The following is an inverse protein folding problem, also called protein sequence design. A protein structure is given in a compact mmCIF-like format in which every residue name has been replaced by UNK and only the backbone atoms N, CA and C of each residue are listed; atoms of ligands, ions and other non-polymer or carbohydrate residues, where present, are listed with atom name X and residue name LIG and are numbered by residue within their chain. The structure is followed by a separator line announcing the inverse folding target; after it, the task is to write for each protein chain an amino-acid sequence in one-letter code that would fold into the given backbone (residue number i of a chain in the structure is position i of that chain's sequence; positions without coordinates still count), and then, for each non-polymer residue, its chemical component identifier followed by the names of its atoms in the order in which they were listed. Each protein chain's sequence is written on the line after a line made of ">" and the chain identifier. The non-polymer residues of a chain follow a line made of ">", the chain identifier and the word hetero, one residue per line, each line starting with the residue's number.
data_IF_925907495936
#
_entry.id   IF_925907495936
#
_cell.length_a   1.000
_cell.length_b   1.000
_cell.length_c   1.000
_cell.angle_alpha   90.00
_cell.angle_beta   90.00
_cell.angle_gamma   90.00
#
_symmetry.space_group_name_H-M   'P 1'
#
loop_
_entity.id
_entity.type
_entity.pdbx_description
1 polymer ?
#
# COMPACT_ATOMS: atom_id res chain seq x y z
N UNK A 1 -3.83 25.74 88.91
CA UNK A 1 -4.16 26.61 88.38
C UNK A 1 -5.10 26.16 87.05
N UNK A 2 -6.63 25.20 87.27
CA UNK A 2 -7.14 26.40 87.27
C UNK A 2 -7.85 26.45 85.53
N UNK A 3 -9.07 25.77 85.19
CA UNK A 3 -9.89 25.84 84.88
C UNK A 3 -10.14 26.56 82.51
N UNK A 4 -11.24 25.10 82.39
CA UNK A 4 -12.42 25.63 81.61
C UNK A 4 -12.60 26.73 80.62
N UNK A 5 -13.05 26.48 79.58
CA UNK A 5 -14.36 26.54 78.71
C UNK A 5 -13.95 27.99 78.26
N UNK A 6 -13.60 28.03 76.74
CA UNK A 6 -14.84 29.33 75.87
C UNK A 6 -14.45 29.09 74.83
N UNK A 7 -16.28 28.16 74.94
CA UNK A 7 -16.85 28.82 73.97
C UNK A 7 -17.26 29.55 72.74
N UNK A 8 -18.17 28.75 71.92
CA UNK A 8 -18.77 28.63 70.80
C UNK A 8 -18.89 30.25 70.21
N UNK A 9 -18.55 30.88 69.00
CA UNK A 9 -19.96 31.36 68.16
C UNK A 9 -19.01 31.55 66.81
N UNK A 10 -20.19 30.96 65.82
CA UNK A 10 -20.48 32.15 64.43
C UNK A 10 -19.96 31.88 63.02
N UNK A 11 -20.22 31.05 62.34
CA UNK A 11 -19.69 30.87 60.64
C UNK A 11 -19.91 32.33 60.12
N UNK A 12 -19.51 32.78 58.97
CA UNK A 12 -19.99 33.96 58.41
C UNK A 12 -19.85 32.77 56.84
N UNK A 13 -20.79 32.66 56.03
CA UNK A 13 -21.27 32.59 54.65
C UNK A 13 -20.05 33.18 53.79
N UNK A 14 -19.44 33.09 52.99
CA UNK A 14 -19.08 33.89 51.89
C UNK A 14 -18.35 32.66 50.74
N UNK A 15 -18.11 32.57 49.48
CA UNK A 15 -18.85 33.19 48.28
C UNK A 15 -18.80 32.04 47.32
N UNK A 16 -19.86 31.87 46.68
CA UNK A 16 -20.19 30.99 45.87
C UNK A 16 -19.59 32.08 44.24
N UNK A 17 -18.85 31.85 43.70
CA UNK A 17 -18.15 32.67 42.69
C UNK A 17 -18.90 31.20 41.05
N UNK A 18 -19.87 31.55 40.83
CA UNK A 18 -20.25 31.25 39.36
C UNK A 18 -19.85 31.82 38.43
N UNK A 19 -19.09 31.72 37.83
CA UNK A 19 -18.33 32.29 36.30
C UNK A 19 -19.35 31.25 35.11
N UNK A 20 -20.33 31.98 34.28
CA UNK A 20 -20.45 30.97 32.89
C UNK A 20 -19.62 31.87 32.51
N UNK A 21 -19.35 30.55 31.27
CA UNK A 21 -18.27 30.41 30.00
C UNK A 21 -19.15 29.60 29.57
N UNK A 22 -20.14 29.30 28.85
CA UNK A 22 -20.54 29.27 27.18
C UNK A 22 -19.92 28.07 27.03
N UNK A 23 -20.38 26.93 27.49
CA UNK A 23 -20.49 25.48 26.81
C UNK A 23 -21.99 25.10 26.11
N UNK A 24 -21.89 26.00 25.02
CA UNK A 24 -23.27 26.07 24.17
C UNK A 24 -22.70 26.22 23.08
N UNK A 25 -21.48 26.68 22.80
CA UNK A 25 -21.29 27.14 21.27
C UNK A 25 -20.52 25.86 20.33
N UNK A 26 -20.25 24.97 20.90
CA UNK A 26 -19.67 23.73 20.43
C UNK A 26 -20.73 22.61 19.85
N UNK A 27 -21.93 22.57 19.86
CA UNK A 27 -22.95 21.78 20.08
C UNK A 27 -23.99 22.25 18.96
N UNK A 28 -23.72 22.69 17.80
CA UNK A 28 -24.17 22.90 16.52
C UNK A 28 -23.70 23.08 15.51
N UNK A 29 -22.40 22.13 14.90
CA UNK A 29 -21.79 21.57 14.07
C UNK A 29 -21.13 20.20 13.94
N UNK A 30 -21.27 19.20 14.42
CA UNK A 30 -21.13 17.67 14.48
C UNK A 30 -22.99 17.01 14.43
N UNK A 31 -23.57 17.23 12.98
CA UNK A 31 -24.73 16.86 13.15
C UNK A 31 -23.91 15.13 12.62
N UNK A 32 -24.06 14.31 13.93
CA UNK A 32 -23.91 12.77 14.09
C UNK A 32 -24.99 12.55 12.88
N UNK A 33 -24.07 11.87 11.67
CA UNK A 33 -25.00 11.53 11.15
C UNK A 33 -25.34 9.90 11.69
N UNK A 34 -26.43 10.10 12.04
CA UNK A 34 -27.14 8.59 12.31
C UNK A 34 -26.37 7.34 11.77
N UNK A 35 -25.76 6.20 12.55
CA UNK A 35 -25.36 5.10 11.85
C UNK A 35 -26.21 4.59 11.12
N UNK A 36 -27.81 4.41 11.37
CA UNK A 36 -28.71 4.32 10.26
C UNK A 36 -28.66 4.95 9.47
N UNK A 37 -28.63 6.21 9.14
CA UNK A 37 -28.78 6.96 7.80
C UNK A 37 -27.72 6.90 7.03
N UNK A 38 -26.01 6.43 7.60
CA UNK A 38 -24.86 5.98 7.18
C UNK A 38 -25.09 4.40 6.26
N UNK A 39 -25.43 3.50 6.90
CA UNK A 39 -26.21 2.40 6.56
C UNK A 39 -27.13 2.26 5.36
N UNK A 40 -28.27 3.00 5.90
CA UNK A 40 -29.12 3.10 4.77
C UNK A 40 -28.52 3.33 3.16
N UNK A 41 -27.68 4.97 3.49
CA UNK A 41 -26.96 5.42 2.17
C UNK A 41 -25.76 4.44 1.68
N UNK A 42 -25.70 3.16 2.36
CA UNK A 42 -24.51 2.77 1.93
C UNK A 42 -25.17 1.39 1.38
N UNK A 43 -26.19 0.90 1.62
CA UNK A 43 -27.30 0.01 1.04
C UNK A 43 -27.72 0.26 -0.10
N UNK A 44 -28.18 1.79 -0.47
CA UNK A 44 -28.72 2.61 -1.59
C UNK A 44 -27.43 3.21 -2.42
N UNK A 45 -26.80 2.74 -1.88
CA UNK A 45 -25.31 3.20 -2.92
C UNK A 45 -24.91 1.80 -3.18
N UNK A 46 -24.75 0.63 -2.53
CA UNK A 46 -24.81 -0.62 -2.59
C UNK A 46 -25.52 -1.10 -4.32
N UNK A 47 -26.67 -0.43 -3.95
CA UNK A 47 -28.23 -0.95 -4.95
C UNK A 47 -28.07 -0.63 -6.07
N UNK A 48 -27.53 0.95 -5.89
CA UNK A 48 -27.20 1.71 -6.73
C UNK A 48 -26.28 1.23 -7.70
N UNK A 49 -25.44 1.45 -6.72
CA UNK A 49 -24.34 0.50 -8.48
C UNK A 49 -23.72 -1.15 -8.72
N UNK A 50 -24.69 -1.86 -8.10
CA UNK A 50 -25.44 -3.02 -8.65
C UNK A 50 -26.43 -2.92 -9.90
N UNK A 51 -27.34 -1.90 -9.50
CA UNK A 51 -27.96 -1.71 -10.82
C UNK A 51 -27.88 -0.84 -12.21
N UNK A 52 -26.94 -0.17 -11.32
CA UNK A 52 -25.78 0.47 -12.92
C UNK A 52 -24.70 -0.73 -13.36
N UNK A 53 -24.78 -1.52 -12.63
CA UNK A 53 -23.50 -2.21 -12.99
C UNK A 53 -24.52 -3.41 -14.02
N UNK A 54 -25.68 -3.46 -13.21
CA UNK A 54 -26.62 -5.12 -14.28
C UNK A 54 -26.95 -3.98 -15.03
N UNK A 55 -27.67 -2.68 -15.82
CA UNK A 55 -27.98 -2.59 -16.78
C UNK A 55 -26.49 -2.42 -17.63
N UNK A 56 -25.81 -1.84 -17.49
CA UNK A 56 -24.42 -2.41 -18.31
C UNK A 56 -24.05 -3.65 -18.79
N UNK A 57 -24.38 -4.09 -18.17
CA UNK A 57 -23.89 -5.92 -18.73
C UNK A 57 -24.99 -6.57 -19.38
N UNK A 58 -26.39 -6.16 -18.82
CA UNK A 58 -27.65 -6.53 -20.08
C UNK A 58 -27.67 -5.22 -21.23
N UNK A 59 -27.04 -4.56 -21.45
CA UNK A 59 -26.77 -4.07 -22.71
C UNK A 59 -25.75 -4.83 -23.30
N UNK A 60 -24.62 -5.04 -23.22
CA UNK A 60 -23.54 -5.72 -23.81
C UNK A 60 -24.14 -7.05 -23.99
N UNK A 61 -25.36 -7.78 -23.39
CA UNK A 61 -25.79 -8.82 -23.69
C UNK A 61 -26.95 -9.07 -24.42
N UNK A 62 -27.72 -8.30 -24.87
CA UNK A 62 -28.35 -7.57 -25.80
C UNK A 62 -27.40 -7.65 -27.08
N UNK A 63 -26.25 -7.06 -27.42
CA UNK A 63 -25.38 -6.86 -28.28
C UNK A 63 -25.03 -7.94 -28.77
N UNK A 64 -24.66 -8.83 -28.32
CA UNK A 64 -24.37 -10.83 -28.27
C UNK A 64 -24.81 -11.39 -27.28
N UNK A 65 -25.99 -12.03 -27.56
CA UNK A 65 -26.89 -12.91 -27.18
C UNK A 65 -26.45 -14.14 -27.16
N UNK A 66 -26.04 -14.99 -28.07
CA UNK A 66 -25.44 -15.97 -28.42
C UNK A 66 -24.18 -16.30 -28.61
N UNK A 67 -23.18 -17.41 -28.57
CA UNK A 67 -22.06 -18.20 -28.55
C UNK A 67 -21.61 -17.49 -30.61
N UNK A 68 -22.88 -17.57 -31.65
CA UNK A 68 -22.59 -17.57 -33.09
C UNK A 68 -22.34 -16.18 -33.14
N UNK A 69 -23.28 -15.14 -32.17
CA UNK A 69 -23.12 -13.73 -32.60
C UNK A 69 -22.27 -12.94 -31.78
N UNK A 70 -21.24 -13.85 -30.78
CA UNK A 70 -20.07 -13.61 -30.49
C UNK A 70 -19.16 -13.93 -31.16
N UNK A 71 -18.57 -15.28 -32.37
CA UNK A 71 -18.01 -15.21 -32.95
C UNK A 71 -17.89 -14.62 -34.05
N UNK A 72 -19.37 -14.37 -34.63
CA UNK A 72 -19.00 -13.09 -35.63
C UNK A 72 -17.97 -11.84 -35.36
N UNK A 73 -18.40 -11.60 -34.05
CA UNK A 73 -17.74 -10.23 -33.53
C UNK A 73 -16.36 -9.34 -34.37
N UNK A 74 -15.93 -8.64 -34.75
CA UNK A 74 -15.05 -8.38 -35.41
C UNK A 74 -14.04 -7.84 -34.65
N UNK A 75 -12.67 -7.70 -34.68
CA UNK A 75 -11.66 -7.37 -34.35
C UNK A 75 -11.03 -6.16 -33.59
N UNK A 76 -12.37 -5.30 -33.75
CA UNK A 76 -12.46 -3.78 -33.41
C UNK A 76 -13.43 -3.58 -32.22
N UNK A 77 -14.22 -4.29 -32.48
CA UNK A 77 -15.45 -4.66 -31.31
C UNK A 77 -14.89 -5.28 -29.91
N UNK A 78 -14.25 -6.45 -30.56
CA UNK A 78 -13.59 -7.14 -29.52
C UNK A 78 -12.67 -6.49 -28.48
N UNK A 79 -11.96 -5.77 -29.44
CA UNK A 79 -10.71 -4.67 -28.81
C UNK A 79 -11.42 -3.53 -27.92
N UNK A 80 -12.30 -2.82 -28.11
CA UNK A 80 -13.51 -1.81 -27.64
C UNK A 80 -14.10 -2.85 -26.35
N UNK A 81 -14.77 -3.55 -26.26
CA UNK A 81 -14.93 -4.57 -24.94
C UNK A 81 -13.88 -4.59 -24.15
N UNK A 82 -13.14 -4.98 -24.52
CA UNK A 82 -12.04 -5.56 -23.20
C UNK A 82 -11.13 -4.32 -23.20
N UNK A 83 -11.09 -3.11 -23.88
CA UNK A 83 -10.49 -1.67 -23.58
C UNK A 83 -11.82 -1.03 -22.32
N UNK A 84 -13.42 -1.69 -22.67
CA UNK A 84 -14.28 -0.95 -21.90
C UNK A 84 -14.66 -2.16 -20.53
N UNK A 85 -13.91 -2.90 -20.34
CA UNK A 85 -13.95 -3.48 -19.28
C UNK A 85 -12.80 -3.78 -18.30
N UNK A 86 -11.35 -3.37 -19.41
CA UNK A 86 -10.25 -3.00 -18.08
C UNK A 86 -10.30 -1.76 -17.90
N UNK A 87 -11.03 -0.58 -18.19
CA UNK A 87 -11.34 0.77 -17.55
C UNK A 87 -12.22 0.67 -16.67
N UNK A 88 -13.63 0.24 -16.83
CA UNK A 88 -14.67 0.17 -15.80
C UNK A 88 -14.21 -1.31 -14.48
N UNK A 89 -13.84 -1.84 -14.53
CA UNK A 89 -13.15 -2.81 -13.72
C UNK A 89 -12.56 -2.80 -12.32
N UNK A 90 -12.28 -1.38 -12.29
CA UNK A 90 -11.23 -0.10 -11.86
C UNK A 90 -10.46 -0.35 -11.85
N UNK A 91 -9.41 1.40 -12.27
CA UNK A 91 -8.26 1.31 -12.82
C UNK A 91 -7.56 0.94 -11.22
N UNK A 92 -8.14 0.85 -10.52
CA UNK A 92 -7.08 0.42 -9.41
C UNK A 92 -6.50 -1.49 -9.33
N UNK A 93 -7.34 -2.17 -9.87
CA UNK A 93 -7.04 -3.60 -9.86
C UNK A 93 -5.59 -4.18 -10.48
N UNK A 94 -5.57 -3.63 -11.63
CA UNK A 94 -3.88 -3.83 -12.38
C UNK A 94 -2.90 -3.23 -11.10
N UNK A 95 -3.15 -1.94 -10.63
CA UNK A 95 -2.27 -1.44 -9.68
C UNK A 95 -2.37 -1.85 -8.17
N UNK A 96 -2.69 -2.40 -7.86
CA UNK A 96 -3.21 -3.20 -6.97
C UNK A 96 -2.76 -4.46 -6.90
N UNK A 97 -2.71 -5.19 -7.72
CA UNK A 97 -2.58 -6.53 -8.08
C UNK A 97 -0.67 -6.45 -8.38
N UNK A 98 -0.25 -5.46 -9.06
CA UNK A 98 1.25 -5.23 -9.34
C UNK A 98 1.63 -4.71 -8.15
N UNK A 99 1.04 -3.95 -7.40
CA UNK A 99 1.36 -3.56 -6.02
C UNK A 99 2.07 -5.11 -4.76
N UNK A 100 0.78 -5.82 -4.72
CA UNK A 100 0.86 -6.81 -4.43
C UNK A 100 1.74 -7.84 -4.25
N UNK A 101 2.12 -8.01 -5.93
CA UNK A 101 2.86 -8.71 -6.80
C UNK A 101 4.41 -8.43 -6.38
N UNK A 102 4.49 -7.18 -6.82
CA UNK A 102 6.02 -6.68 -6.04
C UNK A 102 6.35 -6.80 -4.47
N UNK A 103 5.19 -6.34 -3.70
CA UNK A 103 5.64 -6.65 -2.60
C UNK A 103 6.06 -7.88 -2.14
N UNK A 104 5.07 -8.81 -2.67
CA UNK A 104 5.10 -10.16 -2.48
C UNK A 104 6.67 -10.55 -2.67
N UNK A 105 6.97 -10.20 -3.46
CA UNK A 105 9.15 -10.87 -3.88
C UNK A 105 9.90 -10.26 -3.47
N UNK A 106 9.50 -8.70 -2.92
CA UNK A 106 10.46 -8.02 -2.50
C UNK A 106 10.89 -7.63 -0.88
N UNK A 107 9.35 -8.27 -0.49
CA UNK A 107 9.82 -8.03 1.02
C UNK A 107 9.52 -9.48 2.04
N UNK A 108 9.26 -10.84 1.19
CA UNK A 108 9.24 -12.20 1.67
C UNK A 108 10.91 -12.30 1.68
N UNK A 109 11.47 -12.13 1.04
CA UNK A 109 13.15 -12.54 0.71
C UNK A 109 13.68 -11.06 1.25
N UNK A 110 15.29 -11.76 2.25
CA UNK A 110 16.22 -10.33 2.84
C UNK A 110 17.15 -10.76 1.56
N UNK A 111 17.55 -9.95 0.47
CA UNK A 111 18.15 -9.44 -0.28
C UNK A 111 19.07 -8.60 -0.16
N UNK A 112 20.73 -8.88 -0.09
CA UNK A 112 21.08 -7.56 0.80
C UNK A 112 21.40 -7.01 1.86
N UNK A 113 20.62 -8.07 3.12
CA UNK A 113 21.04 -7.72 4.76
C UNK A 113 21.54 -9.00 4.91
N UNK A 114 22.87 -7.78 5.92
CA UNK A 114 24.04 -8.51 6.57
C UNK A 114 23.23 -8.82 7.90
N UNK A 115 23.51 -10.17 8.07
CA UNK A 115 23.14 -11.31 9.34
C UNK A 115 23.72 -10.41 10.44
N UNK A 116 23.00 -8.80 11.17
CA UNK A 116 23.47 -8.86 12.55
C UNK A 116 22.93 -9.08 13.74
N UNK A 117 23.74 -8.76 14.50
CA UNK A 117 23.00 -9.84 15.66
C UNK A 117 21.23 -9.03 16.26
N UNK A 118 21.12 -7.87 16.02
CA UNK A 118 19.90 -7.38 16.32
C UNK A 118 18.57 -7.59 14.96
N UNK A 119 19.26 -7.77 13.80
CA UNK A 119 18.48 -8.34 12.64
C UNK A 119 18.31 -9.31 12.37
N UNK A 120 18.58 -10.50 13.55
CA UNK A 120 18.47 -11.85 13.18
C UNK A 120 17.55 -12.17 14.97
N UNK A 121 17.68 -11.78 15.54
CA UNK A 121 16.71 -11.56 17.19
C UNK A 121 15.56 -10.72 17.30
N UNK A 122 15.22 -10.00 16.03
CA UNK A 122 14.24 -8.82 16.52
C UNK A 122 13.04 -9.08 16.42
N UNK A 123 11.73 -8.17 16.45
CA UNK A 123 10.79 -8.83 16.33
C UNK A 123 9.76 -9.15 15.43
N UNK A 124 10.49 -8.52 14.33
CA UNK A 124 9.71 -8.71 13.08
C UNK A 124 10.18 -10.22 12.64
N UNK A 125 11.40 -10.79 13.04
CA UNK A 125 11.95 -12.14 12.86
C UNK A 125 11.35 -13.11 13.40
N UNK A 126 11.23 -12.87 14.51
CA UNK A 126 9.90 -13.42 15.20
C UNK A 126 8.87 -14.16 14.81
N UNK A 127 7.78 -13.03 14.17
CA UNK A 127 6.89 -12.63 13.38
C UNK A 127 7.48 -13.80 11.96
N UNK A 128 8.05 -13.68 11.33
CA UNK A 128 8.53 -13.87 10.20
C UNK A 128 8.78 -15.75 10.40
N UNK A 129 9.54 -16.21 11.96
CA UNK A 129 9.68 -17.41 12.15
C UNK A 129 8.63 -18.52 12.17
N UNK A 130 7.98 -17.77 12.58
CA UNK A 130 6.28 -18.05 12.86
C UNK A 130 5.63 -18.33 11.34
N UNK A 131 6.07 -17.80 10.84
CA UNK A 131 5.33 -17.79 8.91
C UNK A 131 5.84 -18.23 8.44
N UNK A 132 7.00 -19.07 8.37
CA UNK A 132 8.22 -20.07 8.10
C UNK A 132 8.89 -19.32 6.67
N UNK A 133 9.13 -17.35 6.98
CA UNK A 133 9.65 -16.99 5.78
C UNK A 133 11.28 -17.18 6.02
N UNK A 134 11.68 -16.68 5.00
CA UNK A 134 13.48 -16.75 5.42
C UNK A 134 14.16 -15.59 5.86
N UNK A 135 15.16 -16.30 6.47
CA UNK A 135 15.73 -15.39 7.99
C UNK A 135 16.73 -15.03 6.99
N UNK A 136 17.58 -13.61 7.60
CA UNK A 136 18.76 -13.28 6.97
C UNK A 136 19.73 -14.27 7.76
N UNK A 137 20.94 -14.53 6.90
CA UNK A 137 22.10 -15.59 7.27
C UNK A 137 21.73 -17.03 7.51
N UNK A 138 20.57 -17.62 6.89
CA UNK A 138 20.23 -18.65 7.27
C UNK A 138 20.30 -19.75 5.69
N UNK A 139 19.81 -19.07 4.52
CA UNK A 139 20.67 -19.86 3.30
C UNK A 139 21.71 -19.34 2.71
N UNK A 140 22.93 -19.39 3.94
CA UNK A 140 23.88 -19.08 3.51
C UNK A 140 24.10 -17.61 2.41
N UNK A 141 24.87 -17.68 1.13
CA UNK A 141 25.27 -16.43 0.56
C UNK A 141 23.68 -16.38 -1.12
N UNK A 142 22.86 -17.39 -0.49
CA UNK A 142 22.21 -17.16 -1.39
C UNK A 142 21.49 -15.80 -1.85
N UNK A 143 21.10 -14.75 -0.46
CA UNK A 143 20.38 -13.48 -0.44
C UNK A 143 21.80 -12.58 -0.80
N UNK A 144 23.26 -13.03 -1.38
CA UNK A 144 23.76 -11.94 -0.91
C UNK A 144 23.75 -10.87 -0.06
N UNK A 145 24.23 -11.09 1.31
CA UNK A 145 24.35 -10.73 2.09
C UNK A 145 25.21 -8.84 2.83
N UNK A 146 26.32 -9.97 1.88
CA UNK A 146 27.45 -9.12 1.70
C UNK A 146 27.64 -7.66 0.32
N UNK A 147 26.27 -7.70 0.11
CA UNK A 147 26.23 -6.93 -1.13
C UNK A 147 26.14 -7.43 -2.35
N UNK A 148 26.61 -6.85 -3.97
CA UNK A 148 26.13 -7.22 -4.86
C UNK A 148 27.40 -6.36 -5.72
N UNK A 149 28.49 -7.06 -6.30
CA UNK A 149 29.36 -6.01 -7.54
C UNK A 149 28.92 -6.12 -8.73
N UNK A 150 28.01 -5.14 -9.78
CA UNK A 150 28.01 -4.98 -11.14
C UNK A 150 28.40 -6.62 -11.79
N UNK A 151 29.52 -6.80 -11.71
CA UNK A 151 30.68 -7.84 -12.68
C UNK A 151 30.28 -8.71 -12.11
N UNK A 152 29.53 -9.56 -11.03
CA UNK A 152 29.64 -10.79 -10.65
C UNK A 152 27.98 -11.14 -10.63
N UNK A 153 27.30 -9.85 -10.94
CA UNK A 153 25.37 -10.24 -11.03
C UNK A 153 25.07 -10.82 -12.83
N UNK A 154 25.12 -12.26 -12.66
CA UNK A 154 24.33 -12.80 -13.70
C UNK A 154 24.03 -14.28 -13.07
N UNK A 155 23.42 -14.95 -14.39
CA UNK A 155 23.82 -16.32 -14.28
C UNK A 155 25.14 -17.16 -13.94
N UNK A 156 25.03 -18.17 -13.07
CA UNK A 156 26.03 -19.01 -12.50
C UNK A 156 26.88 -19.22 -13.30
N UNK A 157 27.01 -19.53 -14.68
CA UNK A 157 28.07 -19.97 -15.24
C UNK A 157 28.45 -18.46 -15.95
N UNK A 158 28.00 -17.54 -15.72
CA UNK A 158 28.76 -16.29 -16.47
C UNK A 158 29.41 -15.07 -15.19
N UNK A 159 29.01 -15.25 -14.39
CA UNK A 159 29.61 -14.65 -13.08
C UNK A 159 31.02 -14.62 -13.55
N UNK A 160 31.60 -13.21 -13.78
CA UNK A 160 33.11 -13.12 -13.61
C UNK A 160 33.45 -13.10 -14.99
N UNK A 161 33.06 -13.63 -15.62
CA UNK A 161 33.35 -13.53 -16.93
C UNK A 161 33.56 -12.54 -17.95
N UNK A 162 32.22 -11.60 -17.65
CA UNK A 162 32.01 -10.43 -18.37
C UNK A 162 32.90 -8.71 -18.04
N UNK A 163 33.82 -8.96 -17.13
CA UNK A 163 34.68 -8.00 -16.55
C UNK A 163 35.75 -7.33 -17.37
N UNK A 164 36.23 -8.20 -18.32
CA UNK A 164 36.99 -7.61 -19.31
C UNK A 164 36.53 -7.22 -20.00
N UNK A 165 35.12 -7.64 -20.80
CA UNK A 165 34.23 -6.68 -21.79
C UNK A 165 33.86 -5.35 -21.38
N UNK A 166 33.71 -5.47 -20.39
CA UNK A 166 33.04 -4.41 -19.70
C UNK A 166 34.39 -3.32 -19.12
N UNK A 167 35.44 -3.78 -18.88
CA UNK A 167 36.83 -2.74 -18.97
C UNK A 167 37.33 -2.82 -20.31
N UNK A 168 37.00 -3.47 -21.36
CA UNK A 168 37.55 -2.96 -22.19
C UNK A 168 36.22 -1.83 -22.86
N UNK A 169 35.54 -2.17 -22.83
CA UNK A 169 33.76 -1.42 -23.18
C UNK A 169 34.16 -0.06 -22.71
N UNK A 170 34.48 0.22 -21.35
CA UNK A 170 34.82 1.47 -20.65
C UNK A 170 36.32 2.28 -21.06
N UNK A 171 37.11 1.95 -21.74
CA UNK A 171 38.30 1.85 -22.27
C UNK A 171 37.88 3.15 -23.92
N UNK A 172 36.92 2.12 -24.23
CA UNK A 172 36.11 2.28 -25.43
C UNK A 172 35.21 3.29 -25.28
N UNK A 173 35.04 4.04 -24.61
CA UNK A 173 33.77 4.68 -24.09
C UNK A 173 34.89 6.01 -23.50
N UNK A 174 35.21 6.07 -22.83
CA UNK A 174 36.43 6.96 -22.64
C UNK A 174 36.95 7.60 -23.49
N UNK A 175 38.43 6.31 -24.27
CA UNK A 175 38.89 6.89 -25.89
C UNK A 175 37.89 7.55 -27.08
N UNK A 176 36.67 7.04 -26.97
CA UNK A 176 35.71 7.41 -27.99
C UNK A 176 35.20 9.06 -27.68
N UNK A 177 35.55 9.62 -26.30
CA UNK A 177 34.81 10.60 -25.57
C UNK A 177 33.55 10.10 -25.07
N UNK A 178 32.51 10.97 -24.22
CA UNK A 178 31.34 10.53 -24.08
C UNK A 178 30.84 10.34 -25.13
N UNK A 179 30.37 9.64 -26.11
CA UNK A 179 28.88 10.39 -27.35
C UNK A 179 28.14 11.23 -26.57
N UNK A 180 27.47 12.19 -27.33
CA UNK A 180 26.95 12.59 -27.10
C UNK A 180 25.43 12.01 -27.08
N UNK A 181 24.18 12.26 -26.26
CA UNK A 181 23.50 11.97 -26.02
C UNK A 181 22.83 11.17 -27.21
N UNK A 182 21.84 9.98 -27.66
CA UNK A 182 21.69 8.88 -28.70
C UNK A 182 20.23 10.15 -28.63
N UNK A 183 19.89 10.57 -27.58
CA UNK A 183 18.24 11.14 -27.85
C UNK A 183 18.18 12.26 -27.78
N UNK A 184 19.34 13.28 -27.62
CA UNK A 184 19.44 14.70 -27.61
C UNK A 184 19.72 15.04 -28.52
N UNK A 185 18.40 15.92 -29.56
CA UNK A 185 18.43 16.39 -30.67
C UNK A 185 18.25 18.09 -30.35
#
# INVERSE_FOLDING_TARGET
>A
MHDKHFNTRSSPSRLQHSAPTDTSSNAMLTSSVSPALAVTALIAYIGLVRALRYRRRDALRIKYPDRASLAAMTLDEAFRIQSDLSTLEKPAMYLTALSFALFKIYRAHPWYIEPTLLSRWGPSTWIRRATGGALPGDQGDKYHPKGYVISEVGPQNLLGKGEQYMAAARENILLKGAMRCPFGR
#
